data_IF_403011884568
#
_entry.id   IF_403011884568
#
_cell.length_a   1.000
_cell.length_b   1.000
_cell.length_c   1.000
_cell.angle_alpha   90.00
_cell.angle_beta   90.00
_cell.angle_gamma   90.00
#
_symmetry.space_group_name_H-M   'P 1'
#
loop_
_entity.id
_entity.type
_entity.pdbx_description
1 polymer ?
#
# COMPACT_ATOMS: atom_id res chain seq x y z
N UNK A 1 27.91 -29.35 -100.70
CA UNK A 1 26.76 -30.11 -99.55
C UNK A 1 27.60 -29.83 -98.53
N UNK A 2 28.62 -29.44 -97.93
CA UNK A 2 29.35 -28.80 -96.73
C UNK A 2 28.30 -27.38 -96.08
N UNK A 3 28.17 -26.66 -96.49
CA UNK A 3 27.19 -25.30 -96.37
C UNK A 3 26.11 -25.67 -95.98
N UNK A 4 25.90 -26.75 -96.87
CA UNK A 4 23.90 -26.78 -95.92
C UNK A 4 23.58 -27.36 -94.79
N UNK A 5 25.02 -28.23 -93.94
CA UNK A 5 24.73 -28.66 -92.73
C UNK A 5 24.90 -27.63 -91.37
N UNK A 6 26.15 -26.55 -91.94
CA UNK A 6 26.14 -25.51 -91.16
C UNK A 6 25.20 -24.85 -90.03
N UNK A 7 24.16 -23.93 -90.73
CA UNK A 7 23.66 -23.24 -90.81
C UNK A 7 22.13 -23.52 -89.78
N UNK A 8 21.95 -24.91 -90.02
CA UNK A 8 20.83 -25.54 -89.33
C UNK A 8 21.04 -26.16 -87.81
N UNK A 9 22.52 -26.47 -87.97
CA UNK A 9 23.20 -26.66 -86.95
C UNK A 9 23.31 -25.89 -85.83
N UNK A 10 23.96 -24.69 -86.20
CA UNK A 10 24.27 -23.61 -85.33
C UNK A 10 23.05 -22.72 -85.09
N UNK A 11 22.04 -22.83 -85.65
CA UNK A 11 20.52 -22.30 -85.80
C UNK A 11 19.82 -23.02 -84.31
N UNK A 12 20.36 -24.10 -84.48
CA UNK A 12 19.55 -25.21 -82.99
C UNK A 12 20.34 -25.04 -82.14
N UNK A 13 21.82 -24.84 -81.79
CA UNK A 13 22.63 -24.79 -80.73
C UNK A 13 21.94 -22.93 -80.10
N UNK A 14 22.54 -22.41 -80.73
CA UNK A 14 21.90 -21.04 -80.64
C UNK A 14 20.11 -20.99 -79.58
N UNK A 15 19.23 -21.80 -80.42
CA UNK A 15 17.71 -21.78 -79.84
C UNK A 15 17.89 -22.84 -78.52
N UNK A 16 18.65 -23.92 -78.74
CA UNK A 16 19.20 -24.63 -77.11
C UNK A 16 19.95 -23.42 -76.27
N UNK A 17 20.80 -22.66 -76.51
CA UNK A 17 21.89 -21.82 -75.51
C UNK A 17 20.69 -20.76 -74.95
N UNK A 18 19.15 -20.10 -75.91
CA UNK A 18 18.39 -19.14 -75.48
C UNK A 18 17.51 -19.62 -74.32
N UNK A 19 17.08 -20.98 -74.89
CA UNK A 19 16.29 -22.00 -73.38
C UNK A 19 16.69 -22.14 -72.31
N UNK A 20 18.31 -22.60 -72.63
CA UNK A 20 19.27 -22.77 -71.10
C UNK A 20 19.09 -21.36 -69.98
N UNK A 21 19.40 -20.05 -70.71
CA UNK A 21 19.43 -19.12 -70.28
C UNK A 21 17.90 -18.31 -69.57
N UNK A 22 17.04 -18.90 -70.71
CA UNK A 22 15.80 -18.78 -69.96
C UNK A 22 15.10 -19.26 -68.80
N UNK A 23 15.73 -20.76 -68.53
CA UNK A 23 15.28 -21.84 -67.76
C UNK A 23 16.17 -21.45 -66.52
N UNK A 24 16.81 -20.82 -66.79
CA UNK A 24 18.13 -20.63 -65.16
C UNK A 24 17.37 -19.12 -64.89
N UNK A 25 17.10 -18.23 -66.07
CA UNK A 25 16.70 -17.17 -65.26
C UNK A 25 15.27 -17.50 -64.23
N UNK A 26 14.62 -18.30 -65.29
CA UNK A 26 12.95 -18.81 -64.42
C UNK A 26 13.47 -19.38 -63.22
N UNK A 27 14.24 -20.15 -63.15
CA UNK A 27 14.71 -21.14 -62.01
C UNK A 27 15.24 -20.10 -60.69
N UNK A 28 16.39 -18.85 -61.29
CA UNK A 28 16.13 -18.08 -60.12
C UNK A 28 15.14 -17.32 -59.97
N UNK A 29 14.38 -16.81 -60.67
CA UNK A 29 12.69 -16.47 -60.31
C UNK A 29 11.86 -17.23 -59.07
N UNK A 30 12.10 -18.17 -59.53
CA UNK A 30 11.17 -19.12 -58.52
C UNK A 30 11.99 -19.11 -56.69
N UNK A 31 13.62 -19.30 -57.16
CA UNK A 31 13.95 -19.78 -55.58
C UNK A 31 13.99 -18.23 -55.35
N UNK A 32 13.73 -17.24 -55.82
CA UNK A 32 13.39 -15.53 -55.45
C UNK A 32 12.25 -15.46 -54.34
N UNK A 33 10.96 -16.19 -54.88
CA UNK A 33 9.48 -16.09 -54.53
C UNK A 33 9.33 -17.43 -53.56
N UNK A 34 10.01 -18.60 -53.02
CA UNK A 34 10.13 -18.81 -52.10
C UNK A 34 11.05 -18.48 -51.16
N UNK A 35 12.00 -17.80 -51.13
CA UNK A 35 12.94 -17.04 -50.59
C UNK A 35 11.77 -15.87 -49.61
N UNK A 36 11.07 -15.16 -50.17
CA UNK A 36 9.84 -14.18 -50.24
C UNK A 36 9.16 -14.82 -49.20
N UNK A 37 8.33 -16.19 -49.64
CA UNK A 37 7.33 -16.57 -49.00
C UNK A 37 7.63 -17.34 -47.62
N UNK A 38 8.99 -17.26 -47.78
CA UNK A 38 9.81 -18.43 -46.17
C UNK A 38 10.13 -17.18 -45.23
N UNK A 39 10.64 -16.04 -45.66
CA UNK A 39 10.63 -14.89 -45.35
C UNK A 39 9.55 -14.11 -44.44
N UNK A 40 8.15 -13.93 -45.20
CA UNK A 40 7.15 -13.30 -44.86
C UNK A 40 6.21 -14.38 -44.21
N UNK A 41 6.13 -15.79 -44.12
CA UNK A 41 6.40 -16.44 -42.98
C UNK A 41 6.69 -16.57 -41.46
N UNK A 42 8.04 -16.31 -41.66
CA UNK A 42 9.03 -15.95 -40.39
C UNK A 42 8.47 -14.93 -39.88
N UNK A 43 8.30 -13.86 -40.68
CA UNK A 43 7.79 -12.25 -40.05
C UNK A 43 6.44 -12.67 -39.61
N UNK A 44 5.52 -13.07 -39.94
CA UNK A 44 4.53 -13.61 -39.77
C UNK A 44 4.01 -13.94 -37.94
N UNK A 45 5.65 -14.84 -38.02
CA UNK A 45 6.07 -16.15 -36.97
C UNK A 45 6.59 -15.08 -35.42
N UNK A 46 7.52 -14.34 -35.87
CA UNK A 46 7.64 -13.51 -35.06
C UNK A 46 6.77 -12.23 -34.41
N UNK A 47 6.13 -12.05 -35.29
CA UNK A 47 5.30 -10.91 -35.11
C UNK A 47 4.52 -11.83 -33.49
N UNK A 48 3.76 -12.99 -33.72
CA UNK A 48 2.92 -13.38 -33.21
C UNK A 48 4.09 -13.36 -31.63
N UNK A 49 4.88 -14.16 -31.37
CA UNK A 49 5.99 -14.29 -30.67
C UNK A 49 6.41 -13.06 -29.73
N UNK A 50 6.48 -11.99 -30.28
CA UNK A 50 7.15 -10.34 -30.14
C UNK A 50 5.40 -10.37 -29.55
N UNK A 51 4.34 -10.39 -29.61
CA UNK A 51 2.88 -9.97 -29.01
C UNK A 51 2.97 -10.46 -28.05
N UNK A 52 3.23 -12.05 -27.83
CA UNK A 52 3.04 -12.92 -26.74
C UNK A 52 4.24 -12.47 -25.66
N UNK A 53 5.03 -12.40 -25.62
CA UNK A 53 5.89 -11.82 -25.20
C UNK A 53 5.55 -10.18 -24.63
N UNK A 54 5.71 -9.53 -25.23
CA UNK A 54 4.54 -8.13 -24.48
C UNK A 54 3.51 -8.28 -23.67
N UNK A 55 2.73 -9.26 -24.26
CA UNK A 55 1.46 -9.61 -23.14
C UNK A 55 1.99 -10.48 -21.69
N UNK A 56 3.26 -11.17 -21.50
CA UNK A 56 4.09 -11.66 -20.30
C UNK A 56 4.89 -10.42 -19.75
N UNK A 57 5.15 -9.57 -20.69
CA UNK A 57 5.85 -8.48 -19.68
C UNK A 57 5.07 -7.50 -18.85
N UNK A 58 3.95 -7.32 -19.77
CA UNK A 58 2.27 -6.29 -19.13
C UNK A 58 1.94 -7.00 -17.85
N UNK A 59 2.16 -8.14 -18.03
CA UNK A 59 1.91 -9.03 -17.01
C UNK A 59 2.88 -9.03 -15.52
N UNK A 60 4.05 -9.56 -15.75
CA UNK A 60 5.05 -9.31 -14.87
C UNK A 60 5.17 -7.79 -14.24
N UNK A 61 5.13 -6.79 -15.18
CA UNK A 61 4.75 -5.47 -14.49
C UNK A 61 3.44 -5.55 -13.31
N UNK A 62 2.70 -6.11 -14.32
CA UNK A 62 1.18 -5.95 -12.88
C UNK A 62 1.72 -6.38 -11.60
N UNK A 63 2.30 -7.80 -11.32
CA UNK A 63 2.43 -8.55 -10.32
C UNK A 63 3.26 -7.65 -9.86
N UNK A 64 4.37 -6.87 -10.00
CA UNK A 64 5.18 -6.59 -9.60
C UNK A 64 4.93 -5.40 -9.00
N UNK A 65 3.96 -4.71 -9.56
CA UNK A 65 3.53 -3.15 -9.03
C UNK A 65 2.70 -3.46 -7.58
N UNK A 66 2.17 -4.86 -7.76
CA UNK A 66 1.19 -5.47 -6.35
C UNK A 66 1.48 -5.51 -5.94
N UNK A 67 2.79 -6.44 -6.05
CA UNK A 67 3.52 -7.04 -4.76
C UNK A 67 4.66 -5.46 -3.99
N UNK A 68 4.81 -5.18 -5.21
CA UNK A 68 5.67 -3.79 -4.38
C UNK A 68 4.93 -2.77 -3.42
N UNK A 69 3.41 -2.46 -4.04
CA UNK A 69 2.17 -1.91 -3.07
C UNK A 69 2.30 -3.05 -1.71
N UNK A 70 2.28 -4.01 -1.42
CA UNK A 70 1.88 -4.87 -0.52
C UNK A 70 3.33 -4.69 0.59
N UNK A 71 4.25 -4.68 -0.31
CA UNK A 71 5.79 -4.72 0.79
C UNK A 71 5.66 -3.07 1.17
N UNK A 72 5.26 -2.00 0.43
CA UNK A 72 4.98 -0.60 1.22
C UNK A 72 4.10 -0.62 1.97
N UNK A 73 3.00 -1.30 2.17
CA UNK A 73 1.92 -1.43 3.01
C UNK A 73 2.44 -1.99 4.28
N UNK A 74 3.39 -3.25 3.74
CA UNK A 74 4.13 -4.26 5.09
C UNK A 74 5.14 -2.92 5.96
N UNK A 75 5.60 -2.45 5.37
CA UNK A 75 6.88 -1.32 5.76
C UNK A 75 6.08 -0.20 6.40
N UNK A 76 5.25 0.73 6.21
CA UNK A 76 4.44 0.87 7.17
C UNK A 76 3.77 0.25 8.16
N UNK A 77 3.24 -0.34 7.81
CA UNK A 77 2.97 -1.68 9.19
C UNK A 77 4.00 -1.82 10.33
N UNK A 78 5.05 -2.23 10.11
CA UNK A 78 6.46 -2.30 10.58
C UNK A 78 6.66 -1.16 11.22
N UNK A 79 7.07 -0.26 10.34
CA UNK A 79 7.61 1.29 10.80
C UNK A 79 6.83 1.78 11.82
N UNK A 80 5.16 1.33 12.13
CA UNK A 80 3.79 1.66 13.02
C UNK A 80 3.87 0.44 13.96
N UNK A 81 4.38 -0.55 13.82
CA UNK A 81 4.59 -1.38 14.96
C UNK A 81 5.63 -1.16 16.13
N UNK A 82 6.87 -0.92 15.33
CA UNK A 82 7.99 -0.66 15.99
C UNK A 82 7.84 0.71 16.61
N UNK A 83 6.93 1.56 16.23
CA UNK A 83 6.75 2.85 17.28
C UNK A 83 5.93 2.49 18.33
N UNK A 84 5.20 1.80 18.54
CA UNK A 84 4.49 1.11 19.05
C UNK A 84 5.18 0.10 20.51
N UNK A 85 5.68 -0.63 19.82
CA UNK A 85 6.94 -1.00 20.65
C UNK A 85 7.21 -0.90 21.43
N UNK A 86 8.52 0.10 21.16
CA UNK A 86 9.08 1.21 21.97
C UNK A 86 8.48 1.84 22.77
N UNK A 87 7.16 2.43 22.24
CA UNK A 87 6.79 2.86 23.51
C UNK A 87 6.42 2.51 24.29
N UNK A 88 6.02 1.10 24.36
CA UNK A 88 5.31 0.26 25.24
C UNK A 88 6.38 0.20 25.73
N UNK A 89 7.97 -0.37 26.06
CA UNK A 89 8.39 -0.28 26.80
C UNK A 89 9.07 0.73 27.51
N UNK A 90 8.55 1.94 26.97
CA UNK A 90 9.29 3.03 27.64
C UNK A 90 8.03 3.29 28.99
N UNK A 91 6.85 3.01 28.88
CA UNK A 91 5.55 2.93 29.54
C UNK A 91 6.03 1.52 30.83
N UNK A 92 6.37 0.73 30.46
CA UNK A 92 6.71 -0.80 31.21
C UNK A 92 7.79 -0.05 32.39
N UNK A 93 8.96 0.43 31.55
CA UNK A 93 9.70 0.73 32.25
C UNK A 93 9.49 2.12 33.43
N UNK A 94 8.55 3.40 32.80
CA UNK A 94 8.22 4.15 33.99
C UNK A 94 7.34 3.62 35.11
N UNK A 95 6.35 2.26 34.48
CA UNK A 95 5.69 1.61 35.67
C UNK A 95 6.68 0.94 36.84
N UNK A 96 7.82 0.23 36.04
CA UNK A 96 8.85 -0.49 36.96
C UNK A 96 9.38 0.34 37.99
N UNK A 97 9.73 1.71 37.25
CA UNK A 97 10.44 2.79 37.99
C UNK A 97 9.58 3.30 39.59
N UNK A 98 8.20 3.78 38.90
CA UNK A 98 6.92 3.64 39.95
C UNK A 98 6.63 2.79 41.12
N UNK A 99 6.76 1.42 40.42
CA UNK A 99 6.91 0.63 41.68
C UNK A 99 7.81 0.62 42.49
N UNK A 100 8.91 0.81 41.87
CA UNK A 100 10.67 1.09 42.88
C UNK A 100 9.99 2.36 43.95
N UNK A 101 9.22 3.31 43.97
CA UNK A 101 8.89 4.29 44.83
C UNK A 101 8.02 3.67 45.68
N UNK A 102 7.24 2.49 45.45
CA UNK A 102 6.20 1.71 46.80
C UNK A 102 7.21 1.13 47.38
N UNK A 103 7.99 1.49 48.57
CA UNK A 103 8.62 0.21 48.68
C UNK A 103 8.35 0.26 50.51
N UNK A 104 8.51 -0.82 50.95
CA UNK A 104 8.31 -0.87 52.32
C UNK A 104 9.13 0.08 52.94
N UNK A 105 9.00 1.11 54.55
CA UNK A 105 10.16 1.37 55.24
C UNK A 105 10.72 2.97 54.55
N UNK A 106 10.15 3.30 53.25
CA UNK A 106 10.25 4.67 52.69
C UNK A 106 9.86 5.98 53.97
N UNK A 107 9.11 5.70 54.41
CA UNK A 107 8.87 6.62 55.81
C UNK A 107 9.73 6.31 56.92
N UNK A 108 10.36 8.02 57.59
CA UNK A 108 10.50 6.67 58.94
C UNK A 108 9.55 6.48 60.15
N UNK A 109 10.02 5.38 61.17
CA UNK A 109 9.28 4.86 61.73
C UNK A 109 8.92 5.98 63.09
N UNK A 110 7.62 6.33 63.58
CA UNK A 110 6.93 6.96 64.26
C UNK A 110 7.59 6.71 65.49
N UNK A 111 8.63 7.28 66.64
CA UNK A 111 9.04 6.91 67.37
C UNK A 111 8.13 7.43 68.16
N UNK A 112 7.51 6.16 69.26
CA UNK A 112 6.31 7.01 70.21
C UNK A 112 6.82 7.66 71.29
N UNK A 113 8.24 7.54 72.05
CA UNK A 113 8.84 8.00 72.53
C UNK A 113 8.97 9.75 73.01
N UNK A 114 8.87 10.34 71.87
CA UNK A 114 9.72 11.62 72.27
C UNK A 114 8.43 12.99 72.06
N UNK A 115 7.24 12.24 72.91
CA UNK A 115 6.05 13.36 72.65
C UNK A 115 5.77 14.80 72.87
N UNK A 116 6.77 15.30 73.54
CA UNK A 116 6.50 16.68 74.52
C UNK A 116 6.45 17.54 73.78
N UNK A 117 7.76 17.65 73.37
CA UNK A 117 7.85 19.03 72.04
C UNK A 117 7.39 18.85 70.72
N UNK A 118 7.00 17.48 69.72
CA UNK A 118 6.57 17.30 68.78
C UNK A 118 5.18 17.65 67.75
N UNK A 119 4.36 18.01 68.74
CA UNK A 119 2.77 17.87 68.42
C UNK A 119 2.99 18.42 66.93
N UNK A 120 3.37 19.15 66.65
CA UNK A 120 3.18 20.16 65.64
C UNK A 120 4.03 19.79 64.14
N UNK A 121 4.65 19.01 64.42
CA UNK A 121 5.37 18.57 63.41
C UNK A 121 4.97 17.02 62.78
N UNK A 122 4.05 16.52 63.59
CA UNK A 122 3.55 15.40 63.23
C UNK A 122 2.37 15.49 61.69
N UNK A 123 1.35 16.78 62.50
CA UNK A 123 -0.11 16.95 61.31
C UNK A 123 0.98 17.30 59.95
N UNK A 124 1.90 18.24 59.56
CA UNK A 124 2.47 18.40 58.90
C UNK A 124 2.80 17.30 57.62
N UNK A 125 3.60 15.76 58.66
CA UNK A 125 4.34 14.48 57.94
C UNK A 125 2.78 14.04 57.28
N UNK A 126 2.07 13.90 58.29
CA UNK A 126 1.09 13.44 57.03
C UNK A 126 0.16 14.20 56.56
N UNK A 127 -0.02 15.49 56.21
CA UNK A 127 -0.44 15.98 55.25
C UNK A 127 0.62 15.76 53.87
N UNK A 128 2.07 15.28 54.13
CA UNK A 128 2.91 15.68 52.97
C UNK A 128 2.72 13.64 52.65
N UNK A 129 2.44 12.74 53.85
CA UNK A 129 2.13 11.22 53.39
C UNK A 129 1.10 11.05 52.66
N UNK A 130 0.04 11.69 52.69
CA UNK A 130 -1.32 11.51 51.64
C UNK A 130 -0.81 12.22 50.30
N UNK A 131 -0.13 13.43 50.27
CA UNK A 131 -0.09 14.46 48.66
C UNK A 131 0.55 13.21 48.29
N UNK A 132 2.03 12.44 49.18
CA UNK A 132 2.84 11.10 48.05
C UNK A 132 2.48 9.61 47.79
N UNK A 133 1.09 9.70 48.81
CA UNK A 133 0.73 8.00 48.29
C UNK A 133 -0.53 8.72 46.86
N UNK A 134 -1.13 9.89 46.99
CA UNK A 134 -1.91 10.13 45.83
C UNK A 134 -1.17 10.56 44.69
N UNK A 135 0.04 11.15 44.49
CA UNK A 135 1.55 11.69 43.60
C UNK A 135 1.61 10.14 43.45
N UNK A 136 1.92 8.93 43.69
CA UNK A 136 2.65 7.76 43.72
C UNK A 136 1.17 7.20 43.12
N UNK A 137 0.11 6.76 43.13
CA UNK A 137 -0.88 6.19 42.64
C UNK A 137 -0.95 6.84 41.21
N UNK A 138 -1.02 8.09 41.16
CA UNK A 138 -0.86 8.42 39.66
C UNK A 138 0.17 8.10 39.18
N UNK A 139 1.26 7.92 39.69
CA UNK A 139 2.73 7.37 38.78
C UNK A 139 2.76 6.22 37.99
N UNK A 140 1.77 5.37 39.25
CA UNK A 140 1.36 3.65 38.88
C UNK A 140 0.26 3.46 37.88
N UNK A 141 -0.51 4.43 37.91
CA UNK A 141 -1.84 4.05 37.28
C UNK A 141 -1.84 5.22 35.87
N UNK A 142 -0.97 5.85 35.33
CA UNK A 142 -0.68 6.52 34.14
C UNK A 142 -0.14 5.98 33.30
N UNK A 143 1.22 5.28 33.62
CA UNK A 143 1.96 4.43 32.89
C UNK A 143 0.94 3.03 32.41
N UNK A 144 0.62 2.78 33.53
CA UNK A 144 -0.80 1.17 33.10
C UNK A 144 -1.42 1.83 31.99
N UNK A 145 -2.44 2.57 32.21
CA UNK A 145 -3.38 2.95 31.23
C UNK A 145 -3.01 3.38 29.75
N UNK A 146 -1.44 3.94 29.76
CA UNK A 146 -0.58 3.89 28.60
C UNK A 146 -0.43 2.82 27.98
N UNK A 147 -0.01 1.28 28.28
CA UNK A 147 0.80 0.64 28.41
C UNK A 147 -0.77 -0.79 28.00
N UNK A 148 -1.91 0.11 28.20
CA UNK A 148 -2.76 -0.46 27.89
C UNK A 148 -4.00 -0.10 26.36
N UNK A 149 -3.49 1.24 26.28
CA UNK A 149 -3.97 1.92 25.42
C UNK A 149 -2.97 1.58 24.10
N UNK A 150 -1.82 1.21 24.04
CA UNK A 150 -0.81 0.71 23.15
C UNK A 150 -1.12 -0.81 22.74
N UNK A 151 -1.16 -1.57 23.86
CA UNK A 151 -1.89 -3.04 24.01
C UNK A 151 -2.83 -3.07 22.81
N UNK A 152 -3.55 -1.88 22.93
CA UNK A 152 -5.30 -2.26 21.84
C UNK A 152 -4.85 -1.60 21.01
N UNK A 153 -3.91 -0.26 20.59
CA UNK A 153 -3.62 0.21 19.50
C UNK A 153 -2.79 -1.31 18.77
N UNK A 154 -1.77 -2.05 19.23
CA UNK A 154 -1.40 -3.33 18.69
C UNK A 154 -2.30 -4.20 17.91
N UNK A 155 -2.90 -4.75 18.94
CA UNK A 155 -4.24 -5.36 18.66
C UNK A 155 -4.62 -4.92 17.31
N UNK A 156 -5.14 -3.37 17.32
CA UNK A 156 -5.97 -3.10 16.37
C UNK A 156 -5.05 -3.06 14.97
N UNK A 157 -4.11 -3.02 15.27
CA UNK A 157 -3.13 -2.95 13.79
C UNK A 157 -2.97 -4.17 13.39
N UNK A 158 -2.44 -4.88 14.20
CA UNK A 158 -2.71 -6.91 14.01
C UNK A 158 -3.68 -7.35 13.35
N UNK A 159 -5.01 -6.77 13.71
CA UNK A 159 -6.30 -7.32 12.54
C UNK A 159 -6.38 -6.46 11.74
N UNK A 160 -6.00 -5.35 11.75
CA UNK A 160 -6.32 -4.39 10.15
C UNK A 160 -4.97 -5.61 9.28
N UNK A 161 -4.45 -5.68 9.34
CA UNK A 161 -2.92 -6.46 8.52
C UNK A 161 -3.35 -8.05 8.32
N UNK A 162 -3.89 -8.53 9.27
CA UNK A 162 -4.47 -9.77 9.41
C UNK A 162 -5.91 -9.73 7.83
N UNK A 163 -6.63 -8.79 8.18
CA UNK A 163 -7.79 -8.91 6.99
C UNK A 163 -7.24 -8.13 5.89
N UNK A 164 -6.15 -7.36 5.88
CA UNK A 164 -5.39 -6.84 4.64
C UNK A 164 -5.09 -7.87 3.66
N UNK A 165 -4.29 -9.00 4.15
CA UNK A 165 -3.44 -9.78 3.92
C UNK A 165 -4.51 -10.78 3.06
N UNK A 166 -5.63 -11.45 3.79
CA UNK A 166 -6.68 -12.24 3.29
C UNK A 166 -7.22 -11.74 2.11
N UNK A 167 -7.84 -10.35 2.12
CA UNK A 167 -8.66 -9.59 0.87
C UNK A 167 -7.43 -9.63 -0.34
N UNK A 168 -6.24 -8.86 0.33
CA UNK A 168 -5.26 -8.75 -0.93
C UNK A 168 -4.85 -10.41 -1.53
N UNK A 169 -4.93 -11.80 -0.73
CA UNK A 169 -4.63 -13.14 -1.30
C UNK A 169 -6.03 -13.12 -1.93
N UNK A 170 -7.59 -13.21 -1.69
CA UNK A 170 -8.54 -13.69 -1.91
C UNK A 170 -8.88 -12.93 -3.59
N UNK A 171 -8.34 -11.43 -3.53
CA UNK A 171 -7.98 -10.79 -5.12
C UNK A 171 -7.33 -10.98 -5.91
N UNK A 172 -5.85 -11.30 -5.75
CA UNK A 172 -5.18 -11.83 -5.98
C UNK A 172 -5.26 -12.95 -6.70
N UNK A 173 -5.88 -14.12 -5.82
CA UNK A 173 -6.29 -15.59 -6.47
C UNK A 173 -7.58 -15.11 -7.63
N UNK A 174 -8.36 -14.25 -7.29
CA UNK A 174 -9.64 -14.03 -8.26
C UNK A 174 -9.07 -13.38 -9.70
N UNK A 175 -8.33 -12.53 -9.47
CA UNK A 175 -7.72 -12.13 -10.38
C UNK A 175 -6.62 -13.27 -11.26
N UNK A 176 -6.32 -14.19 -10.69
CA UNK A 176 -5.15 -15.00 -11.37
C UNK A 176 -6.50 -15.97 -12.29
N UNK A 177 -7.40 -16.15 -10.97
CA UNK A 177 -8.74 -17.06 -11.75
C UNK A 177 -9.09 -16.53 -13.35
N UNK A 178 -9.47 -15.72 -12.97
CA UNK A 178 -10.20 -14.77 -14.21
C UNK A 178 -9.53 -14.78 -15.51
N UNK A 179 -7.81 -15.05 -15.58
CA UNK A 179 -6.50 -14.27 -16.61
C UNK A 179 -6.57 -16.29 -16.58
N UNK A 180 -6.50 -16.80 -15.60
CA UNK A 180 -6.75 -18.59 -16.22
C UNK A 180 -7.95 -19.26 -17.05
N UNK A 181 -8.81 -18.44 -16.83
CA UNK A 181 -10.19 -18.95 -17.55
C UNK A 181 -10.15 -18.49 -19.11
N UNK A 182 -9.61 -16.84 -19.30
CA UNK A 182 -9.02 -15.69 -20.16
C UNK A 182 -8.15 -16.66 -21.24
N UNK A 183 -7.04 -17.24 -20.88
CA UNK A 183 -5.74 -17.74 -21.53
C UNK A 183 -6.28 -19.16 -21.85
N UNK A 184 -6.71 -19.81 -21.24
CA UNK A 184 -7.56 -21.13 -21.91
C UNK A 184 -8.42 -20.99 -23.15
N UNK A 185 -8.91 -19.50 -23.26
CA UNK A 185 -10.09 -19.56 -24.52
C UNK A 185 -9.01 -18.43 -25.43
N UNK A 186 -7.51 -19.45 -26.08
CA UNK A 186 -6.85 -19.02 -27.06
C UNK A 186 -7.32 -18.80 -28.37
N UNK A 187 -8.53 -19.36 -28.82
CA UNK A 187 -9.62 -18.66 -30.04
C UNK A 187 -10.33 -16.88 -29.63
N UNK A 188 -9.34 -16.49 -28.72
CA UNK A 188 -10.44 -14.79 -28.07
C UNK A 188 -9.06 -14.07 -28.47
N UNK A 189 -8.14 -14.66 -28.01
CA UNK A 189 -6.81 -13.72 -27.53
C UNK A 189 -6.44 -13.10 -29.05
N UNK A 190 -6.07 -13.77 -30.03
CA UNK A 190 -5.91 -13.04 -31.85
C UNK A 190 -7.00 -12.06 -31.96
N UNK A 191 -8.38 -11.92 -31.65
CA UNK A 191 -8.89 -10.90 -31.84
C UNK A 191 -9.62 -10.08 -30.84
N UNK A 192 -9.76 -10.19 -29.69
CA UNK A 192 -10.34 -8.83 -29.32
C UNK A 192 -9.44 -8.02 -28.50
N UNK A 193 -8.35 -8.58 -27.62
CA UNK A 193 -7.79 -7.90 -26.83
C UNK A 193 -6.33 -7.06 -27.63
N UNK A 194 -6.18 -7.71 -28.98
CA UNK A 194 -5.12 -7.00 -29.25
C UNK A 194 -5.27 -5.61 -30.12
N UNK A 195 -6.48 -5.80 -30.19
CA UNK A 195 -7.23 -4.30 -30.99
C UNK A 195 -7.61 -3.45 -29.49
N UNK A 196 -7.86 -3.97 -28.45
CA UNK A 196 -8.09 -2.73 -27.37
C UNK A 196 -7.04 -2.58 -26.61
N UNK A 197 -5.78 -3.27 -26.37
CA UNK A 197 -3.98 -2.79 -25.93
C UNK A 197 -3.33 -1.53 -27.25
N UNK A 198 -3.80 -2.15 -28.33
CA UNK A 198 -3.22 -1.05 -29.10
C UNK A 198 -4.08 0.40 -29.82
N UNK A 199 -5.57 0.28 -29.55
CA UNK A 199 -5.99 1.58 -29.62
C UNK A 199 -5.47 3.07 -29.40
N UNK A 200 -4.61 2.86 -28.87
CA UNK A 200 -3.47 4.03 -28.13
C UNK A 200 -2.33 4.25 -28.90
N UNK A 201 -1.91 3.13 -29.62
CA UNK A 201 -0.66 3.55 -30.29
C UNK A 201 -0.69 4.20 -31.34
N UNK A 202 0.11 5.05 -32.07
CA UNK A 202 0.08 5.97 -33.25
C UNK A 202 -0.18 5.05 -34.17
N UNK A 203 -1.27 4.38 -35.01
CA UNK A 203 -1.92 3.64 -35.77
C UNK A 203 -1.03 4.58 -36.98
N UNK A 204 0.29 3.82 -37.42
CA UNK A 204 0.44 4.65 -38.78
C UNK A 204 -0.56 4.81 -40.03
N UNK A 205 -0.61 6.15 -40.33
CA UNK A 205 -1.80 6.23 -41.33
C UNK A 205 -1.03 5.63 -42.72
N UNK A 206 -1.63 4.69 -43.02
CA UNK A 206 -1.80 4.88 -44.36
C UNK A 206 -2.87 3.76 -44.90
N UNK A 207 -4.26 4.20 -45.41
CA UNK A 207 -5.33 3.18 -46.03
C UNK A 207 -5.04 3.32 -47.68
N UNK A 208 -4.07 3.91 -48.25
CA UNK A 208 -3.89 4.11 -49.68
C UNK A 208 -2.73 2.61 -50.00
N UNK A 209 -2.34 1.99 -49.17
CA UNK A 209 -1.41 0.42 -49.78
C UNK A 209 -2.16 -0.45 -49.06
N UNK A 210 -3.13 -0.83 -48.48
CA UNK A 210 -4.13 -2.06 -48.37
C UNK A 210 -5.22 -2.06 -49.97
N UNK A 211 -5.44 -1.24 -50.62
CA UNK A 211 -6.29 -1.43 -51.72
C UNK A 211 -5.68 -1.62 -52.93
N UNK A 212 -4.45 -2.05 -53.19
CA UNK A 212 -3.80 -2.44 -54.05
C UNK A 212 -2.84 -4.19 -54.08
N UNK A 213 -2.95 -4.49 -52.63
CA UNK A 213 -3.00 -6.18 -52.21
C UNK A 213 -4.19 -7.02 -52.38
N UNK A 214 -5.33 -6.18 -52.34
CA UNK A 214 -6.63 -7.36 -52.20
C UNK A 214 -7.22 -7.64 -54.03
N UNK A 215 -6.46 -7.07 -55.03
CA UNK A 215 -7.46 -7.33 -55.86
C UNK A 215 -6.31 -8.09 -56.64
N UNK A 216 -5.01 -8.80 -56.38
CA UNK A 216 -4.70 -9.93 -57.51
C UNK A 216 -5.01 -11.30 -57.09
N UNK A 217 -5.72 -12.06 -55.84
CA UNK A 217 -6.10 -12.71 -55.53
C UNK A 217 -7.78 -13.15 -55.48
N UNK A 218 -8.48 -12.56 -56.88
CA UNK A 218 -9.81 -12.94 -56.76
C UNK A 218 -10.53 -14.54 -56.66
N UNK A 219 -10.05 -15.26 -55.62
CA UNK A 219 -10.99 -16.43 -55.03
C UNK A 219 -12.03 -15.79 -54.52
N UNK A 220 -13.04 -15.70 -55.57
CA UNK A 220 -14.86 -15.63 -55.36
C UNK A 220 -15.79 -16.78 -54.44
N UNK A 221 -15.55 -16.59 -52.67
CA UNK A 221 -16.55 -17.65 -52.17
C UNK A 221 -17.48 -16.82 -51.94
N UNK A 222 -18.31 -17.69 -53.26
CA UNK A 222 -19.85 -16.90 -52.70
C UNK A 222 -20.54 -17.64 -51.73
N UNK A 223 -20.64 -16.89 -50.73
CA UNK A 223 -21.58 -17.63 -49.85
C UNK A 223 -22.94 -16.96 -50.06
N UNK A 224 -24.33 -18.10 -50.34
CA UNK A 224 -25.53 -17.77 -50.59
C UNK A 224 -26.44 -18.65 -49.61
N UNK A 225 -26.79 -18.22 -48.56
CA UNK A 225 -27.57 -18.45 -47.21
C UNK A 225 -28.74 -17.26 -47.24
N UNK A 226 -29.92 -18.66 -48.15
CA UNK A 226 -31.04 -18.15 -48.15
C UNK A 226 -31.69 -17.11 -47.09
N UNK A 227 -31.98 -16.05 -47.00
CA UNK A 227 -33.58 -15.20 -46.12
C UNK A 227 -35.07 -16.01 -46.32
N UNK A 228 -34.95 -16.06 -44.99
CA UNK A 228 -36.16 -16.65 -45.03
C UNK A 228 -37.67 -15.57 -43.23
N UNK A 229 -38.11 -15.16 -43.92
CA UNK A 229 -39.48 -14.60 -43.49
C UNK A 229 -39.37 -13.86 -41.89
N UNK A 230 -39.59 -12.76 -41.52
CA UNK A 230 -41.02 -12.15 -41.49
C UNK A 230 -41.62 -12.45 -40.59
N UNK A 231 -41.43 -12.35 -39.26
CA UNK A 231 -42.29 -12.56 -37.94
C UNK A 231 -42.59 -10.92 -37.29
N UNK A 232 -43.66 -10.24 -37.88
CA UNK A 232 -43.90 -8.77 -37.12
C UNK A 232 -43.99 -8.35 -36.04
N UNK A 233 -43.60 -7.54 -34.98
CA UNK A 233 -44.87 -7.23 -33.90
C UNK A 233 -44.06 -7.32 -32.72
N UNK A 234 -43.28 -6.68 -32.23
CA UNK A 234 -43.07 -6.52 -30.97
C UNK A 234 -41.97 -5.62 -30.54
N UNK A 235 -42.51 -4.39 -31.23
CA UNK A 235 -41.92 -3.04 -31.12
C UNK A 235 -41.57 -2.24 -29.65
N UNK A 236 -40.53 -3.34 -28.99
CA UNK A 236 -39.99 -3.30 -27.56
C UNK A 236 -39.27 -2.05 -27.96
N UNK A 237 -39.06 -0.65 -27.89
CA UNK A 237 -37.99 0.45 -28.08
C UNK A 237 -36.87 -0.14 -27.17
N UNK A 238 -35.95 -1.03 -27.52
CA UNK A 238 -34.99 -1.40 -26.90
C UNK A 238 -34.14 0.26 -26.90
N UNK A 239 -34.48 0.38 -25.34
CA UNK A 239 -33.92 1.97 -25.01
C UNK A 239 -32.28 1.67 -24.88
N UNK A 240 -31.58 2.25 -26.08
CA UNK A 240 -29.77 2.26 -26.25
C UNK A 240 -29.63 3.43 -25.17
N UNK A 241 -29.37 1.84 -23.74
CA UNK A 241 -28.60 2.53 -22.86
C UNK A 241 -27.14 2.98 -23.20
N UNK A 242 -26.81 4.18 -22.95
CA UNK A 242 -25.46 3.98 -23.42
C UNK A 242 -24.38 3.20 -23.47
N UNK A 243 -23.86 1.90 -23.77
CA UNK A 243 -22.67 1.27 -23.04
C UNK A 243 -21.71 2.50 -22.49
N UNK A 244 -22.30 2.43 -20.73
CA UNK A 244 -21.02 2.78 -19.54
C UNK A 244 -20.21 2.46 -20.09
N UNK A 245 -18.92 2.52 -20.69
CA UNK A 245 -17.59 2.29 -20.26
C UNK A 245 -16.79 2.06 -19.12
N UNK A 246 -16.85 1.33 -18.27
CA UNK A 246 -16.73 1.19 -17.30
C UNK A 246 -15.12 0.96 -17.37
N UNK A 247 -14.75 2.22 -17.25
CA UNK A 247 -13.51 2.43 -17.08
C UNK A 247 -12.94 1.79 -16.09
N UNK A 248 -11.99 0.89 -16.62
CA UNK A 248 -11.33 -0.12 -15.16
C UNK A 248 -10.31 1.09 -14.39
N UNK A 249 -10.57 1.53 -13.06
CA UNK A 249 -9.67 1.94 -12.72
C UNK A 249 -8.08 1.17 -12.99
N UNK A 250 -7.33 2.72 -12.74
CA UNK A 250 -5.50 2.30 -13.50
C UNK A 250 -5.45 1.42 -12.02
N UNK A 251 -4.20 0.50 -11.98
CA UNK A 251 -3.58 -0.02 -10.73
C UNK A 251 -2.98 1.19 -10.35
N UNK A 252 -2.03 2.00 -10.57
CA UNK A 252 -2.10 2.96 -10.05
C UNK A 252 -3.11 3.87 -8.84
N UNK A 253 -3.96 4.21 -9.29
CA UNK A 253 -5.05 4.75 -8.29
C UNK A 253 -5.93 3.70 -7.47
N UNK A 254 -5.21 2.28 -7.39
CA UNK A 254 -5.71 1.35 -6.27
C UNK A 254 -4.64 1.35 -5.54
N UNK A 255 -3.49 1.97 -5.77
CA UNK A 255 -2.48 1.84 -4.92
C UNK A 255 -2.38 3.64 -4.29
N UNK A 256 -3.00 4.33 -4.63
CA UNK A 256 -3.16 5.69 -4.08
C UNK A 256 -4.38 5.18 -3.21
N UNK A 257 -5.59 5.07 -3.92
CA UNK A 257 -6.49 4.74 -2.60
C UNK A 257 -6.13 3.52 -1.83
N UNK A 258 -5.63 2.54 -1.70
CA UNK A 258 -5.37 1.69 -0.68
C UNK A 258 -4.41 2.37 0.50
N UNK A 259 -3.20 3.14 -0.33
CA UNK A 259 -2.64 4.00 1.21
C UNK A 259 -3.43 5.12 1.59
N UNK A 260 -4.24 5.47 1.06
CA UNK A 260 -5.03 6.71 1.37
C UNK A 260 -6.40 5.93 2.65
N UNK A 261 -6.74 4.89 2.48
CA UNK A 261 -7.67 3.74 3.07
C UNK A 261 -6.61 3.66 4.26
N UNK A 262 -5.67 2.74 4.07
CA UNK A 262 -4.79 2.74 5.58
C UNK A 262 -4.17 4.29 6.86
N UNK A 263 -4.14 5.28 5.56
CA UNK A 263 -3.76 6.30 6.90
C UNK A 263 -5.30 6.90 7.21
N UNK A 264 -6.72 6.91 6.74
CA UNK A 264 -7.87 7.33 7.26
C UNK A 264 -7.67 6.21 8.22
N UNK A 265 -7.83 5.00 8.20
CA UNK A 265 -7.85 3.60 9.40
C UNK A 265 -7.19 4.22 10.36
N UNK A 266 -5.87 4.13 10.26
CA UNK A 266 -4.86 4.66 11.27
C UNK A 266 -5.54 5.46 12.10
N UNK A 267 -5.74 6.70 11.42
CA UNK A 267 -6.67 8.11 11.76
C UNK A 267 -7.44 8.40 12.55
N UNK A 268 -8.09 7.44 12.20
CA UNK A 268 -9.40 7.39 12.95
C UNK A 268 -9.44 6.09 14.42
N UNK A 269 -8.40 4.71 13.87
CA UNK A 269 -8.66 3.97 15.12
C UNK A 269 -7.53 3.93 15.67
N UNK A 270 -6.18 4.46 15.39
CA UNK A 270 -5.21 4.14 16.21
C UNK A 270 -4.65 5.81 17.08
N UNK A 271 -5.00 6.65 15.95
CA UNK A 271 -4.28 8.10 16.37
C UNK A 271 -5.42 8.72 17.64
N UNK A 272 -6.44 8.08 18.26
CA UNK A 272 -7.29 8.57 19.81
C UNK A 272 -6.40 7.72 20.48
N UNK A 273 -6.14 6.33 20.34
CA UNK A 273 -5.55 5.49 21.27
C UNK A 273 -3.71 5.94 21.69
N UNK A 274 -3.54 6.41 20.41
CA UNK A 274 -1.80 6.62 20.60
C UNK A 274 -2.08 7.95 21.71
N UNK A 275 -2.64 8.98 21.38
CA UNK A 275 -2.99 10.46 21.57
C UNK A 275 -3.14 10.10 23.33
N UNK A 276 -4.20 9.25 23.81
CA UNK A 276 -4.37 9.19 24.98
C UNK A 276 -2.89 8.51 25.65
N UNK A 277 -2.29 7.35 25.11
CA UNK A 277 -0.77 6.57 25.36
C UNK A 277 -0.34 7.92 25.33
N UNK A 278 0.49 8.51 25.17
CA UNK A 278 1.58 9.90 24.94
C UNK A 278 0.59 10.99 26.11
N UNK A 279 -0.74 10.79 26.30
CA UNK A 279 -0.83 12.25 27.38
C UNK A 279 -0.68 11.47 28.69
N UNK A 280 -0.98 10.25 28.60
CA UNK A 280 -0.72 9.15 29.81
C UNK A 280 0.73 9.21 30.10
N UNK A 281 1.80 8.75 29.41
CA UNK A 281 3.27 8.65 29.59
C UNK A 281 3.78 10.09 29.89
N UNK A 282 3.47 11.31 29.48
CA UNK A 282 3.79 12.73 29.88
C UNK A 282 3.22 12.96 31.68
N UNK A 283 1.98 12.27 31.91
CA UNK A 283 1.84 12.47 33.31
C UNK A 283 2.35 11.87 34.10
N UNK A 284 2.45 10.32 33.47
CA UNK A 284 3.53 9.30 34.14
C UNK A 284 5.11 9.56 34.61
N UNK A 285 5.63 10.86 34.06
CA UNK A 285 6.60 10.92 34.02
C UNK A 285 6.73 11.94 35.17
N UNK A 286 5.79 13.14 34.90
CA UNK A 286 5.62 14.50 35.84
C UNK A 286 5.33 13.74 37.13
N UNK A 287 4.46 12.38 37.28
CA UNK A 287 4.22 12.44 38.86
C UNK A 287 5.70 11.07 38.89
N UNK A 288 6.16 10.47 38.53
CA UNK A 288 6.87 9.65 38.34
C UNK A 288 8.63 10.44 39.29
N UNK A 289 8.92 11.93 38.64
CA UNK A 289 9.77 13.09 38.99
C UNK A 289 9.39 13.80 40.17
N UNK A 290 8.00 13.64 40.75
CA UNK A 290 7.35 14.18 41.90
C UNK A 290 7.56 13.75 42.78
N UNK A 291 7.11 12.31 42.66
CA UNK A 291 7.46 11.26 43.75
C UNK A 291 8.40 11.11 44.03
N UNK A 292 9.76 11.12 43.05
CA UNK A 292 11.28 11.37 43.88
C UNK A 292 11.63 12.61 44.57
N UNK A 293 10.76 13.78 43.67
CA UNK A 293 11.27 15.41 44.31
C UNK A 293 10.57 15.48 45.87
N UNK A 294 9.62 14.50 46.06
CA UNK A 294 8.89 14.35 47.14
C UNK A 294 9.60 13.80 48.59
N UNK A 295 10.00 12.53 48.17
CA UNK A 295 10.77 11.41 48.70
C UNK A 295 11.79 11.91 48.90
N UNK A 296 12.70 12.99 48.09
CA UNK A 296 14.06 13.60 48.60
C UNK A 296 13.70 14.71 49.75
N UNK A 297 12.45 15.59 49.57
CA UNK A 297 12.15 16.69 49.85
C UNK A 297 11.85 15.85 51.54
N UNK A 298 10.81 14.75 51.61
CA UNK A 298 11.20 14.22 53.29
C UNK A 298 12.05 13.55 53.84
N UNK A 299 13.09 13.34 53.06
CA UNK A 299 14.45 12.47 53.56
C UNK A 299 15.14 13.97 54.00
N UNK A 300 15.57 15.34 53.44
CA UNK A 300 15.96 16.29 53.46
C UNK A 300 15.41 16.83 54.95
N UNK A 301 13.88 16.88 54.92
CA UNK A 301 13.32 17.69 56.19
C UNK A 301 13.73 16.04 57.61
N UNK A 302 14.21 15.46 57.30
CA UNK A 302 14.42 14.18 58.33
C UNK A 302 15.62 13.99 58.86
N UNK A 303 16.52 14.75 57.88
CA UNK A 303 17.75 14.47 58.21
C UNK A 303 18.25 15.89 58.52
N UNK A 304 17.53 17.18 58.36
CA UNK A 304 18.15 17.93 58.47
C UNK A 304 17.18 19.20 58.91
N UNK A 305 16.38 18.91 60.31
CA UNK A 305 15.56 19.44 60.75
C UNK A 305 15.87 21.00 61.31
N UNK A 306 16.80 21.38 61.32
CA UNK A 306 17.37 22.52 61.63
C UNK A 306 17.77 23.68 60.38
N UNK A 307 17.81 23.19 59.75
CA UNK A 307 17.65 24.29 58.18
C UNK A 307 16.66 23.74 57.40
N UNK A 308 15.19 24.04 57.39
CA UNK A 308 14.22 24.48 56.48
C UNK A 308 14.34 24.63 55.11
N UNK A 309 15.46 25.75 55.03
CA UNK A 309 15.51 26.34 53.66
C UNK A 309 16.37 24.73 52.86
N UNK A 310 16.89 24.05 53.07
CA UNK A 310 17.51 22.83 52.23
C UNK A 310 16.43 22.17 51.11
N UNK A 311 15.13 21.47 52.07
CA UNK A 311 14.02 20.89 51.29
C UNK A 311 13.20 21.66 50.82
N UNK A 312 13.09 23.35 51.37
CA UNK A 312 12.77 23.86 50.20
C UNK A 312 13.36 24.15 49.12
N UNK A 313 14.19 24.65 49.41
CA UNK A 313 15.05 25.23 47.63
C UNK A 313 15.16 24.07 46.81
N UNK A 314 15.42 22.67 47.22
CA UNK A 314 15.57 21.55 46.30
C UNK A 314 14.16 21.57 45.75
N UNK A 315 12.72 21.79 46.68
CA UNK A 315 11.45 21.44 46.32
C UNK A 315 10.95 22.04 44.72
N UNK A 316 11.57 23.76 45.41
CA UNK A 316 11.46 25.18 44.41
C UNK A 316 12.20 24.52 42.91
N UNK A 317 13.37 24.47 43.23
CA UNK A 317 14.09 23.81 42.19
C UNK A 317 13.44 23.16 41.22
N UNK A 318 13.09 21.61 41.56
CA UNK A 318 12.59 20.66 40.69
C UNK A 318 11.41 20.87 39.97
N UNK A 319 9.94 22.08 40.89
CA UNK A 319 9.11 22.73 40.09
C UNK A 319 9.31 23.17 39.38
N UNK A 320 10.34 24.11 39.63
CA UNK A 320 10.97 25.16 38.64
C UNK A 320 11.16 24.35 37.46
N UNK A 321 12.02 23.28 37.29
CA UNK A 321 12.78 22.95 36.59
C UNK A 321 11.61 21.15 35.30
N UNK A 322 10.69 21.34 36.43
CA UNK A 322 9.55 20.61 35.56
C UNK A 322 8.79 21.70 35.00
N UNK A 323 8.31 22.90 35.61
CA UNK A 323 7.83 23.85 34.83
C UNK A 323 8.72 24.57 33.56
N UNK A 324 9.55 24.45 33.70
CA UNK A 324 10.52 24.66 32.64
C UNK A 324 10.53 23.89 31.24
N UNK A 325 10.72 22.77 31.48
CA UNK A 325 10.01 21.41 30.86
C UNK A 325 8.93 21.12 30.21
N UNK A 326 7.58 21.65 30.86
CA UNK A 326 6.53 21.69 30.48
C UNK A 326 6.48 22.91 29.37
N UNK A 327 6.77 23.98 29.87
CA UNK A 327 6.40 25.16 28.54
C UNK A 327 7.48 24.86 27.51
N UNK A 328 8.80 24.28 27.84
CA UNK A 328 9.92 24.02 26.63
C UNK A 328 8.98 22.80 25.30
N UNK A 329 8.48 21.73 26.20
CA UNK A 329 7.57 21.30 25.61
C UNK A 329 6.72 21.42 24.51
N UNK A 330 5.81 22.27 25.39
CA UNK A 330 4.51 22.77 24.88
C UNK A 330 4.85 24.13 23.50
N UNK A 331 6.35 24.81 23.85
CA UNK A 331 6.81 25.25 22.43
C UNK A 331 6.84 24.61 21.34
N UNK A 332 7.86 23.35 21.63
CA UNK A 332 8.55 22.24 20.87
C UNK A 332 7.31 22.22 20.27
N UNK A 333 5.91 21.78 20.79
CA UNK A 333 4.81 21.02 20.10
C UNK A 333 4.11 22.00 19.28
N UNK A 334 3.93 23.05 19.71
CA UNK A 334 3.72 24.58 19.14
C UNK A 334 4.26 24.66 18.12
N UNK A 335 5.87 24.61 17.82
CA UNK A 335 6.58 25.26 16.59
C UNK A 335 6.71 24.21 15.90
N UNK A 336 6.64 22.90 15.36
CA UNK A 336 7.00 21.75 15.39
C UNK A 336 6.25 21.53 13.70
N UNK A 337 6.32 21.47 12.66
CA UNK A 337 6.08 21.31 11.40
C UNK A 337 4.41 20.59 11.40
N UNK A 338 3.65 21.64 11.42
CA UNK A 338 1.89 20.89 11.68
C UNK A 338 1.37 20.32 10.21
N UNK A 339 1.80 19.09 10.50
CA UNK A 339 1.54 18.22 9.24
C UNK A 339 -0.06 18.63 9.19
N UNK A 340 -0.89 19.73 8.69
CA UNK A 340 -2.02 19.68 9.23
C UNK A 340 -2.71 19.84 7.14
N UNK A 341 -1.63 20.04 6.65
CA UNK A 341 -2.04 20.03 5.10
C UNK A 341 -2.88 19.19 4.34
N UNK A 342 -2.71 17.75 4.50
CA UNK A 342 -2.92 16.23 3.71
C UNK A 342 -4.37 15.95 4.81
N UNK A 343 -5.31 15.92 5.61
CA UNK A 343 -6.03 15.53 6.08
C UNK A 343 -7.40 16.39 6.66
N UNK A 344 -7.47 17.33 6.08
CA UNK A 344 -8.73 18.22 6.24
C UNK A 344 -9.63 17.89 5.18
N UNK A 345 -9.60 16.96 4.02
CA UNK A 345 -10.66 16.70 3.18
C UNK A 345 -10.97 15.52 3.50
N UNK A 346 -10.94 14.77 4.58
CA UNK A 346 -11.01 13.50 4.98
C UNK A 346 -12.24 13.74 5.90
N UNK A 347 -14.15 13.54 4.60
CA UNK A 347 -14.77 13.79 5.89
C UNK A 347 -14.94 13.15 6.96
N UNK A 348 -15.58 13.57 8.33
CA UNK A 348 -15.93 13.21 9.57
C UNK A 348 -17.03 12.10 9.62
N UNK A 349 -17.94 11.60 8.21
CA UNK A 349 -19.11 10.53 8.66
C UNK A 349 -18.33 9.45 8.99
N UNK A 350 -17.20 8.48 9.17
CA UNK A 350 -17.30 7.39 8.70
C UNK A 350 -16.51 6.88 10.56
N UNK A 351 -18.10 6.65 11.16
CA UNK A 351 -17.30 5.28 12.73
C UNK A 351 -17.32 4.26 12.21
N UNK A 352 -17.22 3.65 10.90
CA UNK A 352 -17.65 2.30 10.11
C UNK A 352 -16.04 1.78 10.25
N UNK A 353 -15.95 0.36 10.45
CA UNK A 353 -14.70 -0.01 9.43
C UNK A 353 -14.64 0.09 8.27
N UNK A 354 -14.19 0.05 7.16
CA UNK A 354 -13.09 0.80 5.89
C UNK A 354 -14.11 0.25 5.00
N UNK A 355 -15.31 0.65 4.00
CA UNK A 355 -16.52 -0.02 3.25
C UNK A 355 -15.79 -1.45 2.54
N UNK A 356 -13.83 -1.75 2.07
CA UNK A 356 -13.49 -2.88 1.27
C UNK A 356 -13.37 -3.80 2.18
N UNK A 357 -13.79 -3.68 3.84
CA UNK A 357 -13.77 -4.71 5.25
C UNK A 357 -14.94 -5.18 5.13
N UNK A 358 -15.70 -4.94 4.84
CA UNK A 358 -17.18 -5.29 5.00
C UNK A 358 -17.95 -5.60 3.20
N UNK A 359 -17.40 -5.43 2.49
CA UNK A 359 -17.60 -5.69 0.89
C UNK A 359 -17.41 -7.04 0.52
N UNK A 360 -18.07 -7.53 0.07
CA UNK A 360 -18.00 -8.97 -0.61
C UNK A 360 -16.87 -9.22 -1.71
N UNK A 361 -15.86 -9.73 -1.28
CA UNK A 361 -14.64 -9.85 -2.12
C UNK A 361 -14.54 -10.06 -3.70
N UNK A 362 -15.64 -10.08 -4.45
CA UNK A 362 -16.47 -9.75 -5.41
C UNK A 362 -16.67 -8.83 -6.24
N UNK A 363 -16.50 -7.88 -5.39
CA UNK A 363 -16.91 -6.27 -5.74
C UNK A 363 -15.12 -6.25 -6.26
N UNK A 364 -15.22 -4.78 -7.71
CA UNK A 364 -13.78 -4.63 -7.67
C UNK A 364 -14.26 -3.24 -6.56
N UNK A 365 -12.60 -3.36 -5.91
CA UNK A 365 -12.18 -2.15 -4.91
C UNK A 365 -12.91 -1.32 -4.75
N UNK A 366 -12.66 0.06 -5.98
CA UNK A 366 -12.91 0.84 -6.09
C UNK A 366 -14.63 1.37 -7.07
N UNK A 367 -15.91 0.68 -6.63
CA UNK A 367 -16.73 1.51 -7.10
C UNK A 367 -17.41 2.26 -6.16
N UNK A 368 -16.85 2.20 -4.87
CA UNK A 368 -17.47 3.53 -4.00
C UNK A 368 -17.32 4.51 -4.25
#
# INVERSE_FOLDING_TARGET
>A
MEDFLDDTFFGRLKSIRHAAELAVGAAGALVGLFGLGQSSAYHKHNLQWAEIDYFLQVRQVHIDTLNNMREDLRDMYELDGRKIDTNMIVATLLLAIGFGFVVEGTFPASDPGKSDAGHQTYEDQHNMRVVYAVVAAFALLCPFWSMLALIECRRRLDFFMHQFNDKFYRMLKHRFQLFLAETRSTDILHGSNLVRYTEGLPQEPHPALARVYSSALGCRWRCRGKHRRAGAAGSESATDYPEQECHEPGDFEVILALHSHYATWWYNWCSRCLCVSRVCTWFAMIFNVLCCALLLGMYFQYSYPDTPEMWTGYSFLVLLGLLLAMVLTGLANCTGPRIHTRTQHIDHHMNFIPGWMTEDPSQPLLQA
#
